data_IF_712363803510
#
_entry.id   IF_712363803510
#
_cell.length_a   1.000
_cell.length_b   1.000
_cell.length_c   1.000
_cell.angle_alpha   90.00
_cell.angle_beta   90.00
_cell.angle_gamma   90.00
#
_symmetry.space_group_name_H-M   'P 1'
#
loop_
_entity.id
_entity.type
_entity.pdbx_description
1 polymer ?
#
# COMPACT_ATOMS: atom_id res chain seq x y z
N UNK A 1 22.14 39.60 49.00
CA UNK A 1 22.06 39.83 47.33
C UNK A 1 22.54 38.44 46.21
N UNK A 2 21.14 38.34 45.31
CA UNK A 2 21.15 37.26 44.58
C UNK A 2 21.31 36.95 43.68
N UNK A 3 22.15 36.18 42.57
CA UNK A 3 22.20 35.39 41.16
C UNK A 3 23.18 34.59 41.49
N UNK A 4 22.80 33.39 41.26
CA UNK A 4 22.26 32.56 40.19
C UNK A 4 23.45 32.71 38.62
N UNK A 5 23.43 31.37 38.57
CA UNK A 5 24.45 31.59 37.49
C UNK A 5 24.91 29.69 36.65
N UNK A 6 24.13 28.87 37.19
CA UNK A 6 24.08 27.84 36.15
C UNK A 6 23.96 27.82 34.38
N UNK A 7 25.24 27.28 34.63
CA UNK A 7 25.80 27.23 32.72
C UNK A 7 25.77 25.72 32.20
N UNK A 8 24.12 25.28 31.83
CA UNK A 8 23.98 24.33 31.31
C UNK A 8 24.63 24.06 30.07
N UNK A 9 25.44 22.78 29.92
CA UNK A 9 25.91 21.77 28.68
C UNK A 9 24.54 21.57 27.96
N UNK A 10 24.14 22.58 26.98
CA UNK A 10 23.55 22.00 25.57
C UNK A 10 23.82 21.11 24.95
N UNK A 11 24.27 20.03 24.90
CA UNK A 11 23.92 18.86 23.70
C UNK A 11 23.49 19.38 22.85
N UNK A 12 23.19 19.87 21.58
CA UNK A 12 22.59 19.34 20.13
C UNK A 12 22.55 18.47 19.78
N UNK A 13 21.92 17.61 20.35
CA UNK A 13 21.74 16.00 19.47
C UNK A 13 21.06 16.52 18.19
N UNK A 14 21.18 16.51 17.38
CA UNK A 14 20.37 16.73 15.61
C UNK A 14 20.35 15.44 15.67
N UNK A 15 19.40 15.13 16.47
CA UNK A 15 19.06 13.46 15.33
C UNK A 15 17.98 13.73 13.97
N UNK A 16 19.01 13.63 13.38
CA UNK A 16 18.70 13.20 12.07
C UNK A 16 17.34 11.97 12.18
N UNK A 17 16.28 11.94 12.38
CA UNK A 17 15.31 10.79 12.31
C UNK A 17 15.22 10.62 11.05
N UNK A 18 16.38 9.50 10.47
CA UNK A 18 16.45 8.20 9.00
C UNK A 18 14.97 7.97 8.88
N UNK A 19 13.73 9.20 8.32
CA UNK A 19 12.43 9.09 7.87
C UNK A 19 12.74 7.13 7.18
N UNK A 20 12.98 6.17 7.59
CA UNK A 20 12.34 4.49 7.24
C UNK A 20 11.88 5.12 5.91
N UNK A 21 11.98 4.55 4.62
CA UNK A 21 11.01 4.44 3.63
C UNK A 21 9.83 3.50 4.20
N UNK A 22 8.61 3.82 4.00
CA UNK A 22 6.97 3.16 4.06
C UNK A 22 7.81 2.52 2.88
N UNK A 23 8.20 0.90 3.77
CA UNK A 23 8.30 -0.34 2.95
C UNK A 23 6.69 -0.86 2.89
N UNK A 24 6.59 -1.79 1.85
CA UNK A 24 5.78 -2.28 1.84
C UNK A 24 5.02 -3.59 3.10
N UNK A 25 4.10 -3.57 3.86
CA UNK A 25 3.77 -4.52 4.69
C UNK A 25 3.90 -5.91 4.24
N UNK A 26 5.24 -6.08 4.26
CA UNK A 26 5.76 -7.49 3.71
C UNK A 26 5.01 -8.89 4.07
N UNK A 27 4.80 -8.64 5.37
CA UNK A 27 3.55 -9.66 6.26
C UNK A 27 2.13 -9.58 4.72
N UNK A 28 1.44 -8.85 4.65
CA UNK A 28 0.17 -8.55 3.97
C UNK A 28 0.36 -8.90 2.71
N UNK A 29 1.35 -8.17 1.62
CA UNK A 29 1.93 -8.88 0.88
C UNK A 29 2.09 -10.55 0.33
N UNK A 30 2.83 -11.02 1.15
CA UNK A 30 2.97 -12.83 1.65
C UNK A 30 1.85 -13.34 1.51
N UNK A 31 0.63 -12.74 2.45
CA UNK A 31 -0.54 -13.44 2.44
C UNK A 31 -1.46 -13.49 1.34
N UNK A 32 -1.46 -12.18 0.57
CA UNK A 32 -1.92 -12.03 -0.98
C UNK A 32 -1.32 -13.07 -1.74
N UNK A 33 -0.19 -12.91 -1.90
CA UNK A 33 0.58 -13.82 -3.23
C UNK A 33 0.18 -15.19 -2.44
N UNK A 34 0.37 -15.88 -1.65
CA UNK A 34 0.01 -17.00 -0.94
C UNK A 34 -1.58 -17.59 -1.37
N UNK A 35 -2.32 -16.26 -1.17
CA UNK A 35 -3.70 -16.75 -1.24
C UNK A 35 -4.07 -16.48 -2.76
N UNK A 36 -3.51 -15.59 -3.52
CA UNK A 36 -4.28 -15.64 -5.03
C UNK A 36 -3.04 -15.89 -5.98
N UNK A 37 -2.19 -15.65 -5.82
CA UNK A 37 -1.40 -16.01 -6.57
C UNK A 37 -0.61 -17.03 -6.75
N UNK A 38 -0.27 -17.54 -5.16
CA UNK A 38 0.81 -19.15 -5.67
C UNK A 38 2.02 -19.01 -5.52
N UNK A 39 2.58 -20.46 -6.04
CA UNK A 39 4.05 -20.26 -6.01
C UNK A 39 4.70 -19.67 -7.66
N UNK A 40 3.72 -20.04 -8.24
CA UNK A 40 4.40 -19.86 -9.85
C UNK A 40 2.66 -18.55 -10.15
N UNK A 41 3.28 -17.46 -10.28
CA UNK A 41 2.37 -16.75 -10.76
C UNK A 41 1.90 -16.90 -12.20
N UNK A 42 0.61 -17.02 -12.92
CA UNK A 42 0.15 -16.77 -14.01
C UNK A 42 0.46 -15.06 -14.74
N UNK A 43 1.94 -15.49 -16.01
CA UNK A 43 2.60 -14.33 -16.25
C UNK A 43 1.69 -14.13 -17.66
N UNK A 44 0.35 -14.49 -18.09
CA UNK A 44 -0.31 -14.19 -19.09
C UNK A 44 -1.44 -12.95 -18.78
N UNK A 45 -1.69 -13.43 -17.06
CA UNK A 45 -2.83 -12.31 -16.47
C UNK A 45 -1.77 -10.94 -16.12
N UNK A 46 -2.56 -10.21 -16.02
CA UNK A 46 -2.07 -8.54 -15.53
C UNK A 46 -1.91 -8.90 -14.25
N UNK A 47 -2.17 -9.58 -12.82
CA UNK A 47 -2.05 -9.67 -12.06
C UNK A 47 -0.52 -10.41 -11.83
N UNK A 48 -0.70 -11.82 -12.34
CA UNK A 48 0.74 -12.62 -12.34
C UNK A 48 1.90 -11.98 -13.09
N UNK A 49 2.19 -11.32 -13.52
CA UNK A 49 3.07 -10.19 -14.64
C UNK A 49 3.27 -9.51 -13.40
N UNK A 50 2.42 -8.70 -12.68
CA UNK A 50 2.70 -8.18 -11.41
C UNK A 50 4.01 -8.86 -10.15
N UNK A 51 4.10 -10.09 -9.65
CA UNK A 51 4.77 -11.08 -9.46
C UNK A 51 6.05 -11.71 -9.64
N UNK A 52 6.42 -11.67 -11.29
CA UNK A 52 7.18 -12.28 -11.78
C UNK A 52 8.43 -11.07 -12.34
N UNK A 53 7.99 -9.95 -12.41
CA UNK A 53 9.00 -9.37 -13.37
C UNK A 53 9.61 -8.15 -12.08
N UNK A 54 11.03 -7.99 -12.64
CA UNK A 54 11.69 -7.07 -11.15
C UNK A 54 10.93 -5.89 -11.00
N UNK A 55 11.17 -5.32 -12.45
CA UNK A 55 10.19 -3.99 -12.36
C UNK A 55 9.05 -4.31 -11.57
N UNK A 56 7.94 -5.05 -11.80
CA UNK A 56 6.72 -5.46 -11.51
C UNK A 56 6.24 -5.38 -10.05
N UNK A 57 7.78 -6.35 -9.23
CA UNK A 57 7.77 -6.44 -7.57
C UNK A 57 7.75 -5.18 -7.12
N UNK A 58 8.05 -3.75 -7.82
CA UNK A 58 7.58 -2.45 -7.51
C UNK A 58 5.76 -1.98 -7.04
N UNK A 59 5.40 -3.09 -8.46
CA UNK A 59 4.05 -2.40 -9.18
C UNK A 59 3.15 -3.66 -8.12
N UNK A 60 3.66 -4.26 -7.51
CA UNK A 60 2.76 -4.94 -6.71
C UNK A 60 2.02 -4.51 -5.49
N UNK A 61 2.73 -2.80 -5.32
CA UNK A 61 2.42 -2.13 -4.52
C UNK A 61 0.56 -1.16 -4.92
N UNK A 62 0.69 -1.69 -6.88
CA UNK A 62 -0.50 -1.02 -7.16
C UNK A 62 -1.80 -2.15 -6.94
N UNK A 63 -1.35 -3.41 -6.26
CA UNK A 63 -2.75 -4.17 -5.70
C UNK A 63 -3.61 -3.61 -4.88
N UNK A 64 -2.92 -2.39 -3.96
CA UNK A 64 -3.41 -1.83 -2.79
C UNK A 64 -3.15 -0.21 -3.09
N UNK A 65 -2.23 0.54 -3.97
CA UNK A 65 -2.14 1.86 -4.00
C UNK A 65 -2.38 2.51 -5.15
N UNK A 66 -2.20 3.63 -5.61
CA UNK A 66 -2.57 3.82 -6.81
C UNK A 66 -2.05 5.03 -7.33
N UNK A 67 -1.20 5.43 -8.36
CA UNK A 67 -0.20 5.87 -8.52
C UNK A 67 1.31 5.73 -8.08
N UNK A 68 2.50 6.65 -8.08
CA UNK A 68 3.42 6.37 -7.30
C UNK A 68 3.40 6.47 -5.71
N UNK A 69 2.67 7.26 -5.64
CA UNK A 69 2.52 8.10 -3.65
C UNK A 69 2.08 6.38 -3.14
N UNK A 70 3.10 5.84 -2.23
CA UNK A 70 2.62 4.54 -1.29
C UNK A 70 1.48 4.85 -0.30
N UNK A 71 1.12 6.49 0.30
CA UNK A 71 -0.28 7.07 1.01
C UNK A 71 -1.37 7.00 0.33
N UNK A 72 -1.40 7.11 -1.34
CA UNK A 72 -2.91 7.11 -2.03
C UNK A 72 -3.13 5.51 -1.73
N UNK A 73 -3.66 4.99 -1.52
CA UNK A 73 -4.83 3.83 -2.09
C UNK A 73 -5.93 3.63 -2.73
N UNK A 74 -6.09 2.27 -3.90
CA UNK A 74 -6.90 2.34 -4.43
C UNK A 74 -8.47 1.75 -3.86
N UNK A 75 -9.17 1.65 -4.75
CA UNK A 75 -10.73 1.25 -3.90
C UNK A 75 -10.08 0.08 -3.07
N UNK A 76 -9.52 -0.91 -3.24
CA UNK A 76 -9.57 -2.15 -2.80
C UNK A 76 -8.39 -1.87 -1.80
N UNK A 77 -7.39 -0.69 -1.58
CA UNK A 77 -6.40 -0.75 -0.61
C UNK A 77 -7.36 -0.26 0.55
N UNK A 78 -8.23 0.83 0.17
CA UNK A 78 -9.30 1.17 1.42
C UNK A 78 -9.76 0.58 2.20
N UNK A 79 -10.83 -0.05 1.18
CA UNK A 79 -11.14 -1.34 2.12
C UNK A 79 -11.00 -2.09 3.30
N UNK A 80 -9.30 -2.51 2.23
CA UNK A 80 -8.15 -3.17 3.34
C UNK A 80 -7.78 -2.13 4.60
N UNK A 81 -7.60 -1.01 4.45
CA UNK A 81 -6.97 -0.14 6.09
C UNK A 81 -7.93 0.42 6.67
N UNK A 82 -9.55 0.10 6.45
CA UNK A 82 -10.54 0.09 7.24
C UNK A 82 -10.76 -1.10 8.41
N UNK A 83 -10.25 -2.28 7.80
CA UNK A 83 -9.65 -3.71 8.69
C UNK A 83 -8.85 -3.60 9.53
N UNK A 84 -7.80 -3.48 8.68
CA UNK A 84 -6.12 -3.87 9.30
C UNK A 84 -5.22 -2.31 9.29
N UNK A 85 -4.57 -2.29 11.15
CA UNK A 85 -3.78 -1.60 10.98
C UNK A 85 -2.56 -2.39 10.55
N UNK A 86 -1.73 -1.40 10.06
CA UNK A 86 -0.53 -1.88 9.19
C UNK A 86 1.09 -1.69 10.62
N UNK A 87 0.57 -1.47 11.89
CA UNK A 87 1.61 -1.45 12.91
C UNK A 87 1.08 -2.44 14.02
N UNK A 88 0.07 -2.90 13.89
CA UNK A 88 -1.06 -3.73 15.22
C UNK A 88 -1.26 -5.07 14.08
N UNK A 89 -1.56 -5.07 13.18
CA UNK A 89 -1.97 -6.25 12.75
C UNK A 89 -0.88 -7.26 11.30
N UNK A 90 0.26 -6.04 11.43
CA UNK A 90 1.15 -6.85 10.56
C UNK A 90 2.08 -8.33 11.16
N UNK A 91 1.65 -8.83 12.21
CA UNK A 91 1.93 -10.12 12.91
C UNK A 91 0.70 -11.11 13.02
N UNK A 92 -0.47 -10.76 12.72
CA UNK A 92 -1.81 -11.27 12.81
C UNK A 92 -2.01 -11.82 11.68
N UNK A 93 -1.47 -13.19 11.27
CA UNK A 93 -2.06 -13.35 9.93
C UNK A 93 -2.94 -14.22 9.44
N UNK A 94 -3.48 -14.39 11.00
CA UNK A 94 -5.07 -15.05 10.76
C UNK A 94 -6.04 -13.75 10.33
N UNK A 95 -5.86 -12.74 11.13
CA UNK A 95 -6.74 -11.15 10.98
C UNK A 95 -6.64 -10.75 9.34
N UNK A 96 -5.19 -11.00 9.01
CA UNK A 96 -4.85 -10.62 7.25
C UNK A 96 -5.98 -11.15 6.49
N UNK A 97 -5.90 -12.44 6.75
CA UNK A 97 -6.32 -13.43 5.72
C UNK A 97 -7.85 -13.32 5.75
N UNK A 98 -8.53 -12.98 7.03
CA UNK A 98 -9.97 -13.25 7.06
C UNK A 98 -10.29 -11.18 6.14
N UNK A 99 -9.52 -10.09 6.77
CA UNK A 99 -9.55 -9.15 5.85
C UNK A 99 -9.32 -9.14 4.56
N UNK A 100 -8.78 -10.28 3.88
CA UNK A 100 -8.25 -10.12 2.39
C UNK A 100 -9.57 -11.07 1.51
N UNK A 101 -10.32 -11.92 2.25
CA UNK A 101 -11.40 -12.62 2.12
C UNK A 101 -12.40 -12.25 2.34
N UNK A 102 -12.75 -10.84 3.23
CA UNK A 102 -13.51 -10.38 3.27
C UNK A 102 -13.28 -9.23 2.36
N UNK A 103 -12.39 -8.45 2.15
CA UNK A 103 -12.45 -7.28 1.47
C UNK A 103 -12.78 -7.84 -0.03
N UNK A 104 -12.47 -9.38 -0.71
CA UNK A 104 -12.03 -9.83 -1.65
C UNK A 104 -13.97 -9.84 -2.22
N UNK A 105 -14.50 -9.98 -1.10
CA UNK A 105 -16.32 -9.81 -1.28
C UNK A 105 -17.10 -8.76 -1.61
N UNK A 106 -16.56 -7.73 -1.37
CA UNK A 106 -16.95 -6.41 -2.10
C UNK A 106 -17.00 -6.24 -3.28
N UNK A 107 -18.16 -4.79 -3.46
CA UNK A 107 -18.23 -5.00 -5.15
C UNK A 107 -16.53 -3.91 -5.08
N UNK A 108 -15.93 -3.72 -6.11
CA UNK A 108 -15.03 -2.89 -6.85
C UNK A 108 -15.66 -1.58 -7.17
N UNK A 109 -16.68 -0.90 -7.24
CA UNK A 109 -17.23 0.37 -7.72
C UNK A 109 -18.62 -0.09 -7.13
N UNK A 110 -18.26 0.79 -5.85
CA UNK A 110 -19.61 1.31 -4.46
C UNK A 110 -20.78 1.78 -5.19
N UNK A 111 -20.55 2.23 -6.61
CA UNK A 111 -21.38 3.27 -7.12
C UNK A 111 -22.23 2.22 -8.35
N UNK A 112 -21.66 1.25 -8.77
CA UNK A 112 -21.99 0.08 -9.54
C UNK A 112 -22.43 -0.94 -9.17
N UNK A 113 -23.94 -1.49 -8.70
CA UNK A 113 -24.35 -3.00 -8.02
C UNK A 113 -24.02 -4.01 -8.94
N UNK A 114 -23.62 -3.93 -10.13
CA UNK A 114 -23.31 -4.67 -11.33
C UNK A 114 -21.77 -4.81 -11.12
N UNK A 115 -21.40 -4.21 -10.59
CA UNK A 115 -19.53 -4.25 -10.96
C UNK A 115 -19.40 -5.77 -10.14
N UNK A 116 -18.14 -6.28 -10.46
CA UNK A 116 -17.56 -7.05 -10.22
C UNK A 116 -16.92 -7.35 -8.83
N UNK A 117 -16.89 -8.30 -7.81
CA UNK A 117 -16.02 -7.78 -6.57
C UNK A 117 -14.46 -8.19 -6.67
N UNK A 118 -14.38 -7.47 -5.77
CA UNK A 118 -12.94 -7.51 -6.04
C UNK A 118 -12.00 -8.73 -6.09
N UNK A 119 -12.96 -9.90 -5.83
CA UNK A 119 -12.48 -11.42 -5.67
C UNK A 119 -12.56 -12.08 -7.26
N UNK A 120 -13.84 -11.69 -7.88
CA UNK A 120 -13.82 -11.72 -9.05
C UNK A 120 -12.80 -11.38 -10.57
N UNK A 121 -12.47 -9.97 -9.79
CA UNK A 121 -11.93 -9.55 -10.62
C UNK A 121 -9.96 -10.12 -9.90
N UNK A 122 -9.69 -10.52 -9.05
CA UNK A 122 -8.72 -11.00 -8.71
C UNK A 122 -8.03 -12.76 -9.45
N UNK A 123 -9.76 -13.31 -9.46
CA UNK A 123 -9.70 -14.47 -10.03
C UNK A 123 -9.66 -14.36 -11.49
N UNK A 124 -10.55 -13.79 -12.28
CA UNK A 124 -10.04 -13.42 -13.46
C UNK A 124 -8.36 -12.97 -13.92
N UNK A 125 -7.80 -13.25 -12.82
CA UNK A 125 -6.01 -12.41 -13.29
C UNK A 125 -6.84 -10.89 -13.41
N UNK A 126 -6.97 -10.23 -13.10
CA UNK A 126 -7.08 -9.02 -13.13
C UNK A 126 -6.52 -7.87 -11.72
N UNK A 127 -6.40 -6.71 -11.81
CA UNK A 127 -5.94 -6.25 -10.41
C UNK A 127 -7.21 -5.68 -9.13
N UNK A 128 -7.26 -5.65 -8.08
CA UNK A 128 -8.32 -5.66 -7.29
C UNK A 128 -8.55 -4.19 -7.62
N UNK A 129 -7.74 -3.28 -7.48
CA UNK A 129 -8.21 -1.98 -7.80
C UNK A 129 -8.25 -1.11 -9.21
N UNK A 130 -8.66 -2.07 -10.14
CA UNK A 130 -9.05 -1.66 -11.55
C UNK A 130 -7.93 -2.22 -12.98
N UNK A 131 -7.91 -1.58 -13.51
CA UNK A 131 -6.77 -1.73 -14.74
C UNK A 131 -5.65 -1.36 -14.57
N UNK A 132 -4.38 -1.45 -14.84
CA UNK A 132 -2.87 -1.47 -14.74
C UNK A 132 -2.63 0.12 -15.07
N UNK A 133 -3.75 0.76 -16.20
CA UNK A 133 -3.16 2.23 -16.28
C UNK A 133 -3.75 2.88 -15.76
N UNK A 134 -5.59 2.60 -15.20
CA UNK A 134 -6.13 3.39 -14.00
C UNK A 134 -5.02 3.27 -12.71
N UNK A 135 -4.77 2.26 -12.11
CA UNK A 135 -3.64 1.93 -10.73
C UNK A 135 -2.58 3.17 -11.29
N UNK A 136 -1.94 2.97 -12.27
CA UNK A 136 -0.81 3.33 -12.44
C UNK A 136 -0.96 5.17 -12.38
N UNK A 137 -2.32 5.58 -12.86
CA UNK A 137 -2.58 7.20 -13.04
C UNK A 137 -2.64 7.71 -11.86
N UNK A 138 -2.25 9.26 -11.34
CA UNK A 138 -2.01 9.29 -10.37
C UNK A 138 -3.33 9.62 -9.93
N UNK A 139 -3.83 10.15 -8.85
CA UNK A 139 -5.15 10.69 -8.60
C UNK A 139 -5.12 12.33 -8.69
N UNK A 140 -6.30 12.58 -9.00
CA UNK A 140 -6.68 14.31 -9.15
C UNK A 140 -6.41 14.92 -8.39
N UNK A 141 -5.42 16.08 -7.82
CA UNK A 141 -5.21 16.93 -6.83
C UNK A 141 -4.06 16.49 -6.13
N UNK A 142 -2.93 15.23 -6.78
CA UNK A 142 -1.71 14.98 -5.89
C UNK A 142 -0.58 15.56 -6.94
N UNK A 143 -0.90 17.12 -6.58
CA UNK A 143 0.25 17.39 -7.51
C UNK A 143 1.56 16.83 -6.66
N UNK A 144 2.76 17.25 -7.88
CA UNK A 144 3.87 16.81 -7.42
C UNK A 144 4.72 17.78 -6.49
N UNK A 145 4.61 17.78 -5.22
CA UNK A 145 5.97 19.00 -4.59
C UNK A 145 6.78 18.94 -4.65
N UNK A 146 7.70 18.98 -6.15
CA UNK A 146 8.73 18.45 -6.52
C UNK A 146 9.26 19.70 -7.49
N UNK A 147 9.30 21.17 -6.83
CA UNK A 147 9.86 22.22 -7.31
C UNK A 147 9.84 23.24 -6.26
N UNK A 148 9.98 23.14 -4.75
CA UNK A 148 11.13 24.49 -3.98
C UNK A 148 11.57 24.08 -2.83
N UNK A 149 13.10 23.66 -2.90
CA UNK A 149 13.67 24.04 -1.90
C UNK A 149 15.58 24.78 -2.86
N UNK A 150 15.50 25.92 -2.91
CA UNK A 150 16.02 26.30 -2.86
C UNK A 150 15.87 28.06 -2.41
N UNK A 151 16.59 27.78 -0.73
CA UNK A 151 17.03 28.85 -0.47
C UNK A 151 17.73 28.46 1.15
#
# INVERSE_FOLDING_TARGET
MVKFGLMLFAGLFLTCGLARPAAAIKPFQDEFEKLYVGEEPDTETELGKLFTEKELKKFCCLCCHQGKKKKVRNPYGTQLAELLDKKEDKKNKEKIIAALEKVAEMRSDPKDENSPTFGELIASGQLPGGSLEEVKKEPEGSEDESEEEAN
#
